data_IF_889594473066
#
_entry.id   IF_889594473066
#
_cell.length_a   1.000
_cell.length_b   1.000
_cell.length_c   1.000
_cell.angle_alpha   90.00
_cell.angle_beta   90.00
_cell.angle_gamma   90.00
#
_symmetry.space_group_name_H-M   'P 1'
#
loop_
_entity.id
_entity.type
_entity.pdbx_description
1 polymer ?
#
# COMPACT_ATOMS: atom_id res chain seq x y z
N UNK A 1 14.52 38.90 -8.64
CA UNK A 1 15.38 37.47 -8.37
C UNK A 1 15.54 37.03 -7.37
N UNK A 2 15.01 36.27 -6.97
CA UNK A 2 15.15 35.76 -5.55
C UNK A 2 14.90 34.38 -6.00
N UNK A 3 16.41 33.46 -6.29
CA UNK A 3 15.77 32.03 -6.23
C UNK A 3 15.15 31.82 -4.85
N UNK A 4 14.33 31.45 -3.94
CA UNK A 4 13.87 30.60 -3.30
C UNK A 4 13.90 28.76 -3.38
N UNK A 5 15.13 28.45 -3.18
CA UNK A 5 15.87 27.06 -3.19
C UNK A 5 14.86 26.45 -2.09
N UNK A 6 13.56 25.89 -2.24
CA UNK A 6 13.06 25.04 -0.88
C UNK A 6 14.06 23.71 -0.76
N UNK A 7 15.08 23.40 0.37
CA UNK A 7 15.68 22.24 0.52
C UNK A 7 14.08 21.67 1.34
N UNK A 8 14.12 20.55 1.07
CA UNK A 8 13.06 19.47 2.13
C UNK A 8 14.53 18.65 3.09
N UNK A 9 14.90 19.55 4.04
CA UNK A 9 15.95 19.30 5.04
C UNK A 9 15.15 19.08 6.45
N UNK A 10 14.21 18.33 6.64
CA UNK A 10 13.90 17.76 8.30
C UNK A 10 13.40 16.59 8.12
N UNK A 11 14.89 15.61 8.05
CA UNK A 11 14.78 14.40 8.88
C UNK A 11 13.63 14.06 10.51
N UNK A 12 12.71 13.88 10.41
CA UNK A 12 11.94 13.93 11.63
C UNK A 12 12.65 13.13 12.39
N UNK A 13 13.92 13.58 13.34
CA UNK A 13 14.45 13.00 14.66
C UNK A 13 13.27 12.02 15.39
N UNK A 14 13.84 10.95 15.63
CA UNK A 14 12.88 10.06 16.48
C UNK A 14 12.51 10.76 17.78
N UNK A 15 13.61 11.61 18.25
CA UNK A 15 13.07 12.64 19.73
C UNK A 15 12.15 13.85 18.93
N UNK A 16 11.88 14.26 18.08
CA UNK A 16 10.50 15.04 17.35
C UNK A 16 9.27 14.00 17.72
N UNK A 17 9.35 12.91 17.17
CA UNK A 17 7.85 12.07 17.43
C UNK A 17 7.62 11.70 18.85
N UNK A 18 8.71 11.63 19.72
CA UNK A 18 8.26 11.37 21.61
C UNK A 18 8.11 12.63 21.86
N UNK A 19 8.31 14.13 21.49
CA UNK A 19 8.04 15.20 21.97
C UNK A 19 6.52 16.00 21.72
N UNK A 20 6.13 15.11 21.02
CA UNK A 20 4.53 16.23 20.67
C UNK A 20 3.58 15.78 21.34
N UNK A 21 3.54 14.60 22.59
CA UNK A 21 2.70 13.90 23.36
C UNK A 21 2.40 14.75 24.54
N UNK A 22 2.62 15.86 24.83
CA UNK A 22 1.78 17.10 26.06
C UNK A 22 1.02 18.11 25.32
N UNK A 23 -0.22 18.00 26.04
CA UNK A 23 -0.98 19.00 26.28
C UNK A 23 -2.33 18.55 25.65
N UNK A 24 -3.84 18.17 26.63
CA UNK A 24 -4.75 18.61 27.12
C UNK A 24 -5.58 17.55 27.24
N UNK A 25 -5.41 17.30 28.35
CA UNK A 25 -6.70 16.22 29.53
C UNK A 25 -8.56 16.78 29.31
N UNK A 26 -9.44 15.62 28.92
CA UNK A 26 -10.74 15.64 29.47
C UNK A 26 -11.29 14.34 29.08
N UNK A 27 -11.36 13.51 30.62
CA UNK A 27 -11.75 12.58 30.87
C UNK A 27 -13.16 12.64 30.44
N UNK A 28 -13.74 11.00 29.79
CA UNK A 28 -14.69 10.94 29.74
C UNK A 28 -15.07 9.06 29.55
N UNK A 29 -15.22 8.44 30.97
CA UNK A 29 -15.40 7.09 31.48
C UNK A 29 -16.90 6.97 30.77
N UNK A 30 -16.65 5.49 29.47
CA UNK A 30 -17.84 5.19 29.17
C UNK A 30 -17.76 3.77 29.53
N UNK A 31 -18.57 2.88 29.94
CA UNK A 31 -18.54 1.45 30.01
C UNK A 31 -19.26 1.06 28.82
N UNK A 32 -18.26 -0.05 28.06
CA UNK A 32 -18.35 -0.62 26.57
C UNK A 32 -17.83 -1.98 26.63
N UNK A 33 -17.49 -3.00 27.46
CA UNK A 33 -16.43 -3.69 27.28
C UNK A 33 -17.13 -5.07 27.85
N UNK A 34 -18.23 -5.28 26.20
CA UNK A 34 -18.96 -6.76 26.31
C UNK A 34 -19.19 -7.02 25.02
N UNK A 35 -19.21 -6.31 23.83
CA UNK A 35 -19.47 -7.06 22.63
C UNK A 35 -17.98 -7.01 21.49
N UNK A 36 -16.94 -6.46 22.22
CA UNK A 36 -15.37 -7.02 21.47
C UNK A 36 -15.12 -8.07 21.38
N UNK A 37 -15.12 -8.82 22.38
CA UNK A 37 -14.72 -10.26 22.81
C UNK A 37 -14.80 -11.45 21.59
N UNK A 38 -16.32 -11.08 21.44
CA UNK A 38 -16.88 -12.64 20.56
C UNK A 38 -16.21 -12.31 18.80
N UNK A 39 -16.48 -10.99 18.40
CA UNK A 39 -16.06 -10.74 16.83
C UNK A 39 -14.28 -11.33 17.12
N UNK A 40 -13.60 -10.78 17.79
CA UNK A 40 -12.34 -10.53 17.97
C UNK A 40 -11.40 -12.52 17.46
N UNK A 41 -12.74 -13.15 18.41
CA UNK A 41 -11.93 -15.02 18.15
C UNK A 41 -12.24 -15.77 17.08
N UNK A 42 -13.39 -15.52 16.37
CA UNK A 42 -13.51 -15.97 15.33
C UNK A 42 -12.70 -15.55 14.24
N UNK A 43 -12.24 -14.40 14.05
CA UNK A 43 -11.40 -13.75 13.37
C UNK A 43 -9.84 -14.08 13.42
N UNK A 44 -9.68 -13.82 14.87
CA UNK A 44 -8.22 -15.10 15.12
C UNK A 44 -7.98 -16.29 15.13
N UNK A 45 -8.96 -17.25 14.87
CA UNK A 45 -9.23 -18.76 14.05
C UNK A 45 -9.28 -18.61 12.31
N UNK A 46 -9.61 -18.02 12.18
CA UNK A 46 -9.81 -18.00 10.83
C UNK A 46 -8.25 -17.30 10.17
N UNK A 47 -7.27 -16.60 10.55
CA UNK A 47 -6.20 -16.11 10.42
C UNK A 47 -4.75 -16.95 10.85
N UNK A 48 -5.24 -18.06 12.20
CA UNK A 48 -5.01 -18.91 12.32
C UNK A 48 -4.53 -20.21 11.39
N UNK A 49 -5.84 -20.36 11.03
CA UNK A 49 -6.54 -21.68 10.17
C UNK A 49 -5.27 -21.18 8.86
N UNK A 50 -5.12 -20.05 8.06
CA UNK A 50 -4.78 -19.85 7.14
C UNK A 50 -3.07 -20.05 6.88
N UNK A 51 -2.97 -19.80 8.30
CA UNK A 51 -0.69 -19.96 8.47
C UNK A 51 -0.80 -21.30 8.30
N UNK A 52 -1.31 -22.21 9.16
CA UNK A 52 -0.47 -22.90 9.42
C UNK A 52 -0.21 -23.88 8.12
N UNK A 53 -0.51 -23.78 7.00
CA UNK A 53 -0.09 -24.54 6.01
C UNK A 53 0.30 -23.83 4.87
N UNK A 54 0.58 -22.59 4.89
CA UNK A 54 0.73 -21.47 3.87
C UNK A 54 1.74 -21.45 3.23
N UNK A 55 2.00 -21.04 2.29
CA UNK A 55 3.40 -20.19 1.84
C UNK A 55 3.19 -18.96 0.86
N UNK A 56 4.03 -18.11 1.50
CA UNK A 56 4.02 -16.49 0.87
C UNK A 56 4.04 -16.54 -0.75
N UNK A 57 3.48 -15.88 -1.22
CA UNK A 57 3.35 -15.85 -2.69
C UNK A 57 4.62 -15.39 -3.33
N UNK A 58 5.41 -14.69 -2.58
CA UNK A 58 6.99 -14.15 -3.05
C UNK A 58 7.80 -14.84 -1.67
N UNK A 59 8.64 -15.65 -1.40
CA UNK A 59 9.33 -16.32 -0.30
C UNK A 59 9.93 -15.37 0.37
N UNK A 60 11.16 -14.84 -0.52
CA UNK A 60 12.67 -13.99 -0.44
C UNK A 60 12.11 -12.44 -0.02
N UNK A 61 11.29 -11.73 -0.74
CA UNK A 61 10.84 -10.28 -0.57
C UNK A 61 10.09 -10.49 0.78
N UNK A 62 9.38 -11.61 0.78
CA UNK A 62 8.06 -10.94 1.96
C UNK A 62 9.27 -11.07 3.23
N UNK A 63 9.96 -12.28 3.28
CA UNK A 63 11.00 -12.22 4.24
C UNK A 63 11.56 -10.90 4.33
N UNK A 64 12.27 -10.67 3.42
CA UNK A 64 13.22 -9.72 3.36
C UNK A 64 12.58 -8.46 4.00
N UNK A 65 10.87 -7.92 3.53
CA UNK A 65 10.51 -7.10 3.96
C UNK A 65 9.60 -7.02 5.66
N UNK A 66 10.24 -8.11 6.18
CA UNK A 66 9.49 -8.43 7.13
C UNK A 66 8.39 -9.22 7.31
N UNK A 67 7.57 -9.45 6.46
CA UNK A 67 6.31 -9.85 6.26
C UNK A 67 6.06 -11.11 6.93
N UNK A 68 6.35 -12.00 6.79
CA UNK A 68 6.51 -13.17 7.36
C UNK A 68 6.43 -13.21 8.90
N UNK A 69 7.25 -12.42 9.72
CA UNK A 69 7.66 -12.23 10.53
C UNK A 69 6.66 -11.55 11.29
N UNK A 70 6.03 -10.66 10.59
CA UNK A 70 4.74 -9.79 11.03
C UNK A 70 3.30 -10.65 11.47
N UNK A 71 3.40 -11.53 10.41
CA UNK A 71 2.26 -12.60 10.45
C UNK A 71 2.38 -13.54 11.49
N UNK A 72 3.52 -14.14 11.79
CA UNK A 72 3.87 -15.00 13.13
C UNK A 72 3.73 -14.16 14.24
N UNK A 73 4.11 -12.88 14.36
CA UNK A 73 4.17 -12.31 15.69
C UNK A 73 2.63 -12.05 15.92
N UNK A 74 2.24 -11.12 14.51
CA UNK A 74 0.50 -10.96 15.57
C UNK A 74 -0.56 -11.56 14.50
N UNK A 75 -0.11 -13.00 13.88
CA UNK A 75 -1.46 -14.25 14.55
C UNK A 75 -2.28 -13.75 15.96
N UNK A 76 -3.35 -13.65 15.76
CA UNK A 76 -4.51 -13.67 16.52
C UNK A 76 -4.92 -12.16 17.61
N UNK A 77 -4.02 -11.09 16.70
CA UNK A 77 -4.32 -9.91 16.92
C UNK A 77 -4.38 -9.01 15.92
N UNK A 78 -4.09 -9.31 14.15
CA UNK A 78 -4.40 -9.06 13.19
C UNK A 78 -5.11 -9.93 12.50
N UNK A 79 -6.64 -9.57 11.45
CA UNK A 79 -6.67 -9.94 10.46
C UNK A 79 -6.22 -10.04 8.90
N UNK A 80 -5.45 -10.02 9.07
CA UNK A 80 -4.48 -9.58 7.47
C UNK A 80 -5.26 -8.89 6.42
N UNK A 81 -5.89 -7.68 6.61
CA UNK A 81 -6.19 -7.13 5.89
C UNK A 81 -8.25 -7.03 5.68
N UNK A 82 -8.75 -8.20 6.38
CA UNK A 82 -10.05 -8.50 7.05
C UNK A 82 -10.76 -7.19 6.88
N UNK A 83 -12.11 -6.92 6.05
CA UNK A 83 -12.75 -5.62 5.93
C UNK A 83 -12.39 -4.26 5.21
N UNK A 84 -11.00 -4.85 4.49
CA UNK A 84 -10.48 -3.39 3.71
C UNK A 84 -10.22 -4.02 2.05
N UNK A 85 -10.94 -3.27 1.43
CA UNK A 85 -10.77 -3.37 -0.01
C UNK A 85 -9.39 -2.40 -0.73
N UNK A 86 -8.61 -3.49 -1.73
CA UNK A 86 -7.57 -2.61 -2.48
C UNK A 86 -8.10 -2.64 -3.55
N UNK A 87 -8.33 -1.21 -4.43
CA UNK A 87 -8.48 -1.42 -5.66
C UNK A 87 -6.88 -1.43 -6.40
N UNK A 88 -7.28 -2.72 -7.51
CA UNK A 88 -5.94 -2.52 -8.46
C UNK A 88 -6.28 -2.17 -9.55
N UNK A 89 -6.26 -0.94 -9.93
CA UNK A 89 -5.97 -0.25 -10.86
C UNK A 89 -4.59 -0.61 -11.82
N UNK A 90 -5.35 -1.33 -12.75
CA UNK A 90 -4.38 -1.95 -13.63
C UNK A 90 -4.75 -2.14 -15.14
N UNK A 91 -4.29 -3.29 -15.90
CA UNK A 91 -5.19 -3.54 -17.56
C UNK A 91 -6.28 -4.79 -17.14
N UNK A 92 -7.09 -4.83 -16.17
CA UNK A 92 -7.64 -5.46 -15.54
C UNK A 92 -7.27 -6.94 -14.89
N UNK A 93 -8.31 -7.60 -14.96
CA UNK A 93 -7.62 -9.25 -13.94
C UNK A 93 -8.36 -10.38 -15.07
N UNK A 94 -7.82 -10.95 -15.31
CA UNK A 94 -8.59 -12.66 -15.64
C UNK A 94 -9.09 -13.52 -14.74
N UNK A 95 -10.48 -13.20 -14.26
CA UNK A 95 -11.46 -13.32 -13.06
C UNK A 95 -11.74 -15.35 -13.35
N UNK A 96 -10.98 -15.78 -13.97
CA UNK A 96 -11.41 -17.36 -14.53
C UNK A 96 -9.92 -17.85 -14.22
N UNK A 97 -9.00 -17.05 -13.49
CA UNK A 97 -7.94 -17.80 -12.52
C UNK A 97 -8.60 -18.03 -11.23
N UNK A 98 -7.98 -19.53 -10.65
CA UNK A 98 -8.56 -20.04 -9.80
C UNK A 98 -8.50 -19.39 -8.13
N UNK A 99 -7.22 -18.25 -8.42
CA UNK A 99 -6.73 -17.23 -7.57
C UNK A 99 -8.06 -16.20 -6.79
N UNK A 100 -8.39 -15.74 -8.46
CA UNK A 100 -9.92 -14.99 -8.28
C UNK A 100 -11.20 -14.96 -8.18
N UNK A 101 -11.42 -16.62 -8.23
CA UNK A 101 -12.93 -17.21 -8.49
C UNK A 101 -13.24 -17.19 -7.35
N UNK A 102 -14.62 -16.53 -7.01
CA UNK A 102 -15.50 -15.96 -5.61
C UNK A 102 -16.04 -17.51 -5.34
N UNK A 103 -15.85 -18.86 -5.87
CA UNK A 103 -16.40 -20.17 -5.51
C UNK A 103 -16.59 -20.60 -4.00
N UNK A 104 -15.51 -20.03 -3.34
CA UNK A 104 -15.24 -20.77 -1.53
C UNK A 104 -15.70 -20.09 -0.77
N UNK A 105 -16.66 -18.59 -0.87
CA UNK A 105 -17.24 -18.24 0.24
C UNK A 105 -17.85 -16.70 -0.42
N UNK A 106 -19.58 -17.38 -0.94
CA UNK A 106 -20.49 -16.05 -1.23
C UNK A 106 -20.41 -15.12 -0.33
N UNK A 107 -20.19 -15.55 1.05
CA UNK A 107 -20.35 -14.40 2.28
C UNK A 107 -19.27 -13.19 1.88
N UNK A 108 -17.83 -13.20 1.81
CA UNK A 108 -17.26 -12.85 1.17
C UNK A 108 -16.07 -13.12 0.13
N UNK A 109 -16.08 -12.82 -0.89
CA UNK A 109 -15.57 -13.04 -2.03
C UNK A 109 -14.32 -11.93 -2.35
N UNK A 110 -13.35 -12.74 -2.98
CA UNK A 110 -12.10 -12.56 -2.91
C UNK A 110 -12.20 -10.78 -3.88
N UNK A 111 -12.86 -10.94 -5.08
CA UNK A 111 -13.22 -9.78 -5.96
C UNK A 111 -14.56 -9.28 -6.08
N UNK A 112 -14.51 -8.46 -4.84
CA UNK A 112 -16.00 -7.85 -4.46
C UNK A 112 -16.62 -7.10 -5.79
N UNK A 113 -15.45 -5.99 -6.56
CA UNK A 113 -16.20 -5.27 -7.35
C UNK A 113 -15.44 -5.36 -8.90
N UNK A 114 -15.87 -4.87 -10.05
CA UNK A 114 -15.24 -4.60 -11.03
C UNK A 114 -15.32 -3.15 -11.42
N UNK A 115 -14.28 -3.00 -12.11
CA UNK A 115 -15.09 -1.80 -12.94
C UNK A 115 -14.31 -1.21 -14.38
N UNK A 116 -14.58 -1.12 -15.77
CA UNK A 116 -13.89 -0.66 -16.62
C UNK A 116 -13.80 0.55 -16.80
N UNK A 117 -12.92 1.61 -16.78
CA UNK A 117 -12.79 2.90 -16.61
C UNK A 117 -12.47 2.77 -18.87
N UNK A 118 -11.70 1.81 -19.39
CA UNK A 118 -11.87 1.89 -21.02
C UNK A 118 -12.90 2.01 -21.78
N UNK A 119 -14.10 1.06 -21.54
CA UNK A 119 -15.06 0.47 -21.98
C UNK A 119 -16.60 1.51 -21.13
N UNK A 120 -16.26 1.99 -20.03
CA UNK A 120 -16.75 2.07 -19.51
C UNK A 120 -18.15 1.40 -18.83
N UNK A 121 -17.71 0.04 -18.67
CA UNK A 121 -18.58 -1.12 -18.31
C UNK A 121 -18.21 -1.49 -17.09
N UNK A 122 -18.34 -3.15 -16.31
CA UNK A 122 -17.91 -3.60 -15.21
C UNK A 122 -17.44 -4.87 -15.83
N UNK A 123 -16.93 -5.16 -16.82
CA UNK A 123 -16.27 -6.18 -17.54
C UNK A 123 -14.58 -5.67 -17.61
N UNK A 124 -13.63 -6.45 -16.73
CA UNK A 124 -12.31 -5.59 -16.40
C UNK A 124 -11.78 -6.80 -17.51
N UNK A 125 -12.46 -7.33 -18.66
CA UNK A 125 -11.51 -8.36 -19.51
C UNK A 125 -10.99 -7.58 -20.65
N UNK A 126 -10.01 -7.37 -21.06
CA UNK A 126 -9.31 -7.06 -22.53
C UNK A 126 -8.97 -8.32 -23.23
N UNK A 127 -8.63 -7.76 -24.97
CA UNK A 127 -8.55 -8.51 -25.97
C UNK A 127 -6.86 -9.28 -25.84
N UNK A 128 -6.00 -8.57 -25.28
CA UNK A 128 -5.08 -9.11 -25.04
C UNK A 128 -4.22 -10.47 -24.68
N UNK A 129 -3.18 -10.68 -24.43
CA UNK A 129 -2.46 -11.82 -24.31
C UNK A 129 -1.70 -11.33 -22.58
N UNK A 130 -2.36 -12.47 -21.35
CA UNK A 130 -2.15 -11.64 -20.34
C UNK A 130 -2.42 -10.64 -19.69
N UNK A 131 -2.53 -10.39 -18.39
CA UNK A 131 -2.87 -9.49 -17.57
C UNK A 131 -1.71 -9.05 -16.34
N UNK A 132 -1.34 -8.11 -16.64
CA UNK A 132 -0.64 -7.92 -15.79
C UNK A 132 -1.34 -6.90 -14.22
N UNK A 133 -2.65 -7.00 -13.92
CA UNK A 133 -2.99 -6.62 -12.92
C UNK A 133 -3.86 -7.71 -12.06
N UNK A 134 -3.68 -9.39 -13.03
CA UNK A 134 -3.93 -10.61 -12.34
C UNK A 134 -2.48 -11.12 -11.41
N UNK A 135 -1.18 -10.78 -12.23
CA UNK A 135 -0.37 -11.10 -11.90
C UNK A 135 0.42 -10.25 -10.42
N UNK A 136 0.03 -8.86 -10.73
CA UNK A 136 0.43 -8.10 -9.32
C UNK A 136 -0.58 -8.17 -8.44
N UNK A 137 -1.95 -8.54 -8.53
CA UNK A 137 -2.43 -8.88 -7.47
C UNK A 137 -1.92 -9.77 -6.38
N UNK A 138 -1.29 -10.83 -7.07
CA UNK A 138 -0.93 -12.10 -6.14
C UNK A 138 -0.43 -11.50 -4.94
N UNK A 139 1.08 -10.57 -4.80
CA UNK A 139 1.62 -9.85 -3.83
C UNK A 139 1.37 -9.37 -2.93
N UNK A 140 0.17 -8.75 -3.23
CA UNK A 140 -0.90 -8.07 -2.26
C UNK A 140 -1.62 -9.18 -1.50
N UNK A 141 -2.42 -10.04 -2.47
CA UNK A 141 -4.29 -10.03 -1.78
C UNK A 141 -4.65 -11.94 -1.94
N UNK A 142 -3.52 -12.65 -3.07
CA UNK A 142 -3.98 -13.59 -2.66
C UNK A 142 -4.22 -14.51 -1.75
N UNK A 143 -5.32 -15.30 -1.42
CA UNK A 143 -5.36 -16.19 -0.21
C UNK A 143 -6.34 -17.09 -1.07
N UNK A 144 -5.12 -18.84 -1.68
CA UNK A 144 -5.40 -19.71 -2.91
C UNK A 144 -4.26 -21.09 -2.40
N UNK A 145 -4.79 -22.02 -2.25
CA UNK A 145 -4.41 -23.38 -2.27
C UNK A 145 -2.96 -23.04 -1.28
N UNK A 146 -3.29 -22.69 0.25
CA UNK A 146 -1.88 -22.11 0.40
C UNK A 146 -1.35 -20.92 0.59
N UNK A 147 -1.08 -20.40 -0.99
CA UNK A 147 -0.43 -19.23 -1.09
C UNK A 147 -1.08 -18.07 -0.64
N UNK A 148 -0.34 -17.09 -0.23
CA UNK A 148 -0.45 -16.25 0.93
C UNK A 148 -0.02 -14.89 0.27
N UNK A 149 -0.76 -13.90 -0.01
CA UNK A 149 -0.43 -12.28 -0.35
C UNK A 149 -0.04 -11.42 0.89
N UNK A 150 0.13 -10.16 1.39
CA UNK A 150 1.02 -10.00 2.09
C UNK A 150 -0.48 -9.31 3.08
N UNK A 151 -1.59 -8.90 2.69
CA UNK A 151 -2.71 -8.59 3.11
C UNK A 151 -3.84 -9.79 2.76
N UNK A 152 -3.78 -11.26 3.02
CA UNK A 152 -4.54 -12.16 2.07
C UNK A 152 -5.90 -12.39 2.22
N UNK A 153 -6.14 -11.82 3.53
CA UNK A 153 -7.60 -11.39 3.87
C UNK A 153 -8.51 -10.59 3.46
N UNK A 154 -7.85 -9.46 2.89
CA UNK A 154 -8.45 -8.28 1.91
C UNK A 154 -9.50 -8.60 0.90
N UNK A 155 -10.27 -8.10 -0.01
CA UNK A 155 -11.07 -7.97 -1.00
C UNK A 155 -10.18 -7.10 -1.61
N UNK A 156 -10.72 -7.68 -3.02
CA UNK A 156 -10.16 -6.21 -4.49
C UNK A 156 -11.64 -5.68 -4.88
N UNK A 157 -11.20 -4.50 -5.74
CA UNK A 157 -12.44 -3.93 -6.51
C UNK A 157 -11.13 -3.80 -7.86
N UNK A 158 -11.38 -4.60 -8.71
CA UNK A 158 -10.38 -4.64 -9.58
C UNK A 158 -10.82 -3.75 -10.96
N UNK A 159 -10.24 -2.65 -11.44
CA UNK A 159 -10.34 -1.37 -12.04
C UNK A 159 -9.25 -1.55 -13.15
N UNK A 160 -10.21 -1.90 -14.41
CA UNK A 160 -9.48 -1.30 -15.45
C UNK A 160 -9.31 0.12 -15.97
N UNK A 161 -8.18 0.15 -16.03
CA UNK A 161 -7.68 1.83 -16.65
C UNK A 161 -6.76 1.63 -17.79
N UNK A 162 -6.45 0.62 -18.72
CA UNK A 162 -5.30 0.62 -19.50
C UNK A 162 -5.79 -0.72 -20.77
N UNK A 163 -5.85 -0.51 -22.03
CA UNK A 163 -5.92 -1.64 -22.54
C UNK A 163 -5.59 -2.60 -22.47
N UNK A 164 -4.27 -2.48 -22.35
CA UNK A 164 -3.05 -3.52 -21.99
C UNK A 164 -2.51 -3.05 -21.32
N UNK A 165 -1.10 -4.04 -20.74
CA UNK A 165 -0.09 -3.83 -20.17
C UNK A 165 1.18 -3.49 -21.20
N UNK A 166 1.21 -3.82 -22.28
CA UNK A 166 2.33 -3.46 -23.33
C UNK A 166 1.77 -2.49 -24.59
N UNK A 167 0.41 -1.90 -24.44
CA UNK A 167 0.04 -1.00 -25.09
C UNK A 167 0.47 0.09 -24.89
N UNK A 168 0.47 1.24 -25.84
CA UNK A 168 1.07 2.27 -25.65
C UNK A 168 0.25 3.48 -24.72
N UNK A 169 1.27 3.87 -24.36
CA UNK A 169 1.21 5.07 -22.94
C UNK A 169 -0.37 5.63 -22.09
N UNK A 170 -0.41 5.22 -21.01
CA UNK A 170 -1.57 5.22 -20.13
C UNK A 170 -2.11 6.62 -20.44
N UNK A 171 -3.33 6.54 -20.49
CA UNK A 171 -4.22 7.87 -21.02
C UNK A 171 -4.82 8.18 -19.85
N UNK A 172 -4.03 9.40 -19.46
CA UNK A 172 -4.27 10.25 -18.03
C UNK A 172 -6.17 10.52 -17.48
N UNK A 173 -6.97 10.62 -18.72
CA UNK A 173 -7.94 10.83 -19.11
C UNK A 173 -8.84 9.18 -18.35
N UNK A 174 -8.25 8.57 -19.05
CA UNK A 174 -9.03 7.37 -18.82
C UNK A 174 -8.67 7.17 -17.28
N UNK A 175 -7.59 6.92 -16.53
CA UNK A 175 -6.71 6.80 -15.69
C UNK A 175 -7.58 7.78 -14.52
N UNK A 176 -8.23 8.85 -15.10
CA UNK A 176 -8.82 9.73 -13.89
C UNK A 176 -10.17 9.79 -13.51
N UNK A 177 -10.87 8.85 -14.52
CA UNK A 177 -12.10 8.02 -14.79
C UNK A 177 -12.07 7.12 -13.78
N UNK A 178 -11.09 5.97 -14.01
CA UNK A 178 -10.79 5.06 -12.70
C UNK A 178 -10.56 5.83 -11.36
N UNK A 179 -10.09 6.75 -11.07
CA UNK A 179 -9.69 6.94 -9.56
C UNK A 179 -11.04 7.73 -9.23
N UNK A 180 -11.90 8.30 -10.22
CA UNK A 180 -13.04 9.13 -9.72
C UNK A 180 -14.11 8.14 -9.86
N UNK A 181 -13.70 6.81 -10.20
CA UNK A 181 -14.88 5.76 -9.34
C UNK A 181 -14.47 5.25 -7.98
N UNK A 182 -13.00 5.27 -7.95
CA UNK A 182 -12.91 5.19 -6.30
C UNK A 182 -13.06 5.93 -5.53
N UNK A 183 -13.32 7.13 -5.82
CA UNK A 183 -13.85 8.26 -4.85
C UNK A 183 -14.99 7.96 -4.96
N UNK A 184 -15.81 7.91 -5.25
CA UNK A 184 -17.15 7.97 -5.30
C UNK A 184 -17.51 6.08 -5.00
N UNK A 185 -17.10 5.56 -4.22
CA UNK A 185 -16.94 4.15 -3.89
C UNK A 185 -16.61 4.00 -2.96
N UNK A 186 -15.59 4.36 -2.63
CA UNK A 186 -14.53 3.91 -1.30
C UNK A 186 -15.62 3.55 -0.18
N UNK A 187 -16.49 4.60 0.31
CA UNK A 187 -17.17 3.84 1.18
C UNK A 187 -18.14 2.79 1.47
N UNK A 188 -18.63 2.23 -0.14
CA UNK A 188 -19.41 1.48 -0.54
C UNK A 188 -18.77 0.17 -0.42
N UNK A 189 -17.67 0.25 -0.73
CA UNK A 189 -16.30 -1.10 -0.71
C UNK A 189 -15.58 -1.09 -0.31
N UNK A 190 -15.94 0.07 0.97
CA UNK A 190 -14.36 -0.06 1.96
C UNK A 190 -13.07 0.12 1.26
N UNK A 191 -12.79 0.82 0.45
CA UNK A 191 -11.92 0.63 -0.46
C UNK A 191 -10.77 1.84 0.45
N UNK A 192 -9.50 0.95 1.18
CA UNK A 192 -8.61 1.96 1.95
C UNK A 192 -7.38 2.43 1.28
N UNK A 193 -7.44 1.33 0.06
CA UNK A 193 -5.59 1.33 -0.71
C UNK A 193 -5.82 1.01 -2.10
N UNK A 194 -5.24 2.23 -2.90
CA UNK A 194 -4.96 2.40 -4.22
C UNK A 194 -3.81 1.51 -5.03
N UNK A 195 -3.43 0.64 -5.39
CA UNK A 195 -2.45 -0.01 -6.13
C UNK A 195 -2.43 0.99 -7.53
N UNK A 196 -1.97 1.62 -7.84
CA UNK A 196 -1.88 2.52 -9.27
C UNK A 196 -0.65 2.22 -9.59
N UNK A 197 -1.25 0.81 -10.83
CA UNK A 197 -0.14 0.20 -11.36
C UNK A 197 0.27 0.51 -12.88
N UNK A 198 0.10 1.43 -13.73
CA UNK A 198 -0.17 2.18 -14.96
C UNK A 198 1.26 3.15 -14.70
N UNK A 199 2.21 2.89 -15.49
CA UNK A 199 3.39 3.64 -16.25
C UNK A 199 3.55 4.73 -17.34
N UNK A 200 4.03 5.56 -17.22
CA UNK A 200 4.40 6.04 -18.47
C UNK A 200 5.96 5.80 -19.57
N UNK A 201 6.71 5.14 -18.73
CA UNK A 201 7.81 4.55 -19.01
C UNK A 201 8.97 5.95 -19.25
N UNK A 202 8.57 6.89 -19.08
CA UNK A 202 9.19 8.03 -18.92
C UNK A 202 9.93 8.53 -17.32
N UNK A 203 11.43 9.29 -17.61
CA UNK A 203 11.78 9.49 -16.76
C UNK A 203 11.32 10.89 -16.20
N UNK A 204 10.84 11.46 -15.27
CA UNK A 204 10.16 12.95 -14.38
C UNK A 204 10.98 12.66 -13.54
N UNK A 205 11.74 14.35 -13.42
CA UNK A 205 12.08 14.78 -12.01
C UNK A 205 11.11 15.61 -11.21
N UNK A 206 10.67 16.35 -11.99
CA UNK A 206 9.00 17.15 -11.80
C UNK A 206 8.07 16.23 -12.22
N UNK A 207 6.85 16.82 -10.95
CA UNK A 207 5.62 16.44 -11.01
C UNK A 207 4.71 16.58 -12.79
N UNK A 208 4.02 15.79 -13.25
CA UNK A 208 3.61 16.24 -15.10
C UNK A 208 2.41 16.47 -14.62
N UNK A 209 1.78 18.03 -14.86
CA UNK A 209 0.35 18.19 -14.76
C UNK A 209 -0.78 17.06 -15.06
N UNK A 210 -1.69 16.66 -14.74
CA UNK A 210 -2.46 15.89 -15.48
C UNK A 210 -3.96 15.83 -14.66
N UNK A 211 -4.81 14.94 -15.30
CA UNK A 211 -6.02 15.17 -15.01
C UNK A 211 -6.20 13.90 -13.86
N UNK A 212 -5.37 13.64 -13.27
CA UNK A 212 -5.39 12.70 -11.98
C UNK A 212 -5.08 13.16 -10.79
N UNK A 213 -4.46 14.33 -11.06
CA UNK A 213 -3.84 15.10 -9.70
C UNK A 213 -5.30 15.77 -8.79
N UNK A 214 -5.94 15.91 -9.45
CA UNK A 214 -7.53 16.08 -8.76
C UNK A 214 -8.13 15.23 -7.89
N UNK A 215 -7.88 14.40 -8.28
CA UNK A 215 -8.35 12.84 -7.68
C UNK A 215 -7.58 11.81 -6.90
N UNK A 216 -6.37 12.22 -7.11
CA UNK A 216 -5.35 11.77 -6.04
C UNK A 216 -5.07 12.65 -5.07
N UNK A 217 -5.61 14.15 -5.19
CA UNK A 217 -5.74 15.38 -3.96
C UNK A 217 -6.77 14.77 -3.17
N UNK A 218 -7.88 14.06 -3.69
CA UNK A 218 -9.82 13.82 -2.66
C UNK A 218 -9.16 12.27 -2.25
N UNK A 219 -8.56 11.31 -2.90
CA UNK A 219 -8.02 10.51 -2.26
C UNK A 219 -7.40 10.30 -1.53
N UNK A 220 -6.37 11.17 -1.04
CA UNK A 220 -5.62 12.00 -0.24
C UNK A 220 -6.26 12.12 1.37
N UNK A 221 -7.66 13.21 0.91
CA UNK A 221 -7.90 13.90 1.77
C UNK A 221 -9.03 12.85 2.61
N UNK A 222 -9.47 11.50 1.72
CA UNK A 222 -10.24 11.08 2.18
C UNK A 222 -9.23 10.22 3.30
N UNK A 223 -7.94 9.85 3.35
CA UNK A 223 -7.40 8.98 3.98
C UNK A 223 -7.48 7.51 3.36
N UNK A 224 -7.08 7.57 1.98
CA UNK A 224 -7.30 6.35 1.01
C UNK A 224 -5.27 6.78 0.49
N UNK A 225 -4.91 5.46 0.97
CA UNK A 225 -3.81 5.37 0.47
C UNK A 225 -3.74 5.19 -0.90
N UNK A 226 -2.65 5.68 -1.90
CA UNK A 226 -2.02 5.64 -3.22
C UNK A 226 -0.63 5.49 -3.37
N UNK A 227 -0.32 4.60 -4.19
CA UNK A 227 1.11 4.54 -4.62
C UNK A 227 1.44 3.80 -5.90
N UNK A 228 2.21 4.05 -6.60
CA UNK A 228 2.84 3.80 -8.13
C UNK A 228 3.92 3.14 -7.73
N UNK A 229 4.36 2.36 -9.07
CA UNK A 229 5.90 1.83 -9.00
C UNK A 229 6.77 2.98 -9.74
N UNK A 230 7.69 3.08 -9.54
CA UNK A 230 8.42 4.24 -10.43
C UNK A 230 9.14 3.62 -11.76
N UNK A 231 9.02 2.71 -12.08
CA UNK A 231 9.25 2.20 -13.27
C UNK A 231 10.52 1.30 -13.35
N UNK A 232 10.77 0.43 -14.45
CA UNK A 232 12.20 -0.41 -14.62
C UNK A 232 12.90 -0.48 -15.72
N UNK A 233 13.05 0.84 -16.13
CA UNK A 233 13.55 1.49 -17.28
C UNK A 233 15.73 1.59 -16.53
N UNK A 234 15.72 1.55 -15.21
CA UNK A 234 16.93 1.47 -14.41
C UNK A 234 17.89 3.81 -14.97
N UNK A 235 16.17 4.41 -14.48
CA UNK A 235 16.45 5.35 -14.54
C UNK A 235 17.40 6.35 -13.19
N UNK A 236 18.09 7.23 -13.18
CA UNK A 236 18.73 7.85 -12.03
C UNK A 236 18.24 9.50 -12.12
N UNK A 237 18.06 9.80 -12.93
CA UNK A 237 17.19 11.05 -12.51
C UNK A 237 15.89 11.73 -12.84
N UNK A 238 15.20 10.33 -12.75
CA UNK A 238 13.68 10.48 -12.90
C UNK A 238 12.88 9.50 -12.55
N UNK A 239 11.38 9.60 -12.91
CA UNK A 239 10.84 8.21 -12.20
C UNK A 239 9.50 8.40 -12.98
N UNK A 240 8.76 7.38 -13.56
CA UNK A 240 8.02 6.94 -14.30
C UNK A 240 6.61 8.04 -13.69
N UNK A 241 5.60 8.62 -14.54
CA UNK A 241 4.43 8.77 -14.25
C UNK A 241 3.85 7.87 -13.54
N UNK A 242 2.24 7.90 -13.08
CA UNK A 242 2.12 8.47 -11.72
C UNK A 242 3.30 8.93 -10.66
N UNK A 243 4.11 8.17 -10.51
CA UNK A 243 4.61 8.04 -9.18
C UNK A 243 5.47 9.33 -8.84
N UNK A 244 5.43 10.40 -9.67
CA UNK A 244 6.23 11.53 -10.11
C UNK A 244 5.52 12.46 -9.14
N UNK A 245 4.15 12.10 -9.06
CA UNK A 245 3.01 12.80 -8.62
C UNK A 245 2.97 12.98 -7.34
N UNK A 246 2.03 14.86 -7.03
CA UNK A 246 2.34 14.62 -5.70
C UNK A 246 0.63 13.52 -5.41
N UNK A 247 0.40 13.66 -3.63
CA UNK A 247 -0.32 12.71 -3.35
C UNK A 247 -0.17 11.34 -3.59
N UNK A 248 0.48 11.13 -4.67
CA UNK A 248 1.04 9.65 -5.35
C UNK A 248 1.85 9.10 -4.33
N UNK A 249 2.53 7.63 -3.85
CA UNK A 249 3.19 7.76 -3.02
C UNK A 249 4.67 6.99 -3.83
N UNK A 250 5.57 7.20 -3.94
CA UNK A 250 6.79 6.74 -4.99
C UNK A 250 7.37 5.53 -4.91
N UNK A 251 6.79 4.30 -5.55
CA UNK A 251 7.67 3.13 -5.28
C UNK A 251 8.57 2.20 -5.76
N UNK A 252 9.92 2.11 -5.44
CA UNK A 252 11.22 1.82 -5.99
C UNK A 252 11.51 0.53 -5.18
N UNK A 253 12.27 -0.49 -6.30
CA UNK A 253 12.99 -1.29 -5.49
C UNK A 253 14.76 -1.67 -5.28
N UNK A 254 14.70 -2.57 -3.94
CA UNK A 254 15.87 -3.57 -4.13
C UNK A 254 15.80 -5.00 -4.55
N UNK A 255 16.53 -5.19 -4.74
CA UNK A 255 17.21 -6.76 -5.16
C UNK A 255 16.72 -7.57 -4.10
N UNK A 256 15.69 -8.64 -4.28
CA UNK A 256 15.64 -10.06 -3.46
C UNK A 256 16.53 -10.46 -3.13
N UNK A 257 17.01 -10.74 -1.77
CA UNK A 257 17.85 -11.25 -0.91
C UNK A 257 19.34 -10.27 -0.77
N UNK A 258 18.95 -9.01 -1.50
CA UNK A 258 19.99 -8.09 -1.51
C UNK A 258 19.36 -6.56 -0.89
N UNK A 259 20.52 -5.31 -0.53
CA UNK A 259 20.07 -4.41 0.26
C UNK A 259 20.07 -3.26 -1.80
N UNK A 260 20.72 -4.18 -2.52
CA UNK A 260 20.93 -3.08 -4.00
C UNK A 260 20.25 -2.48 -4.06
N UNK A 261 19.69 -1.32 -4.30
CA UNK A 261 19.05 -0.36 -4.97
C UNK A 261 18.97 -0.23 -6.39
N UNK A 262 17.73 -0.57 -6.96
CA UNK A 262 18.03 -0.90 -8.16
C UNK A 262 16.53 0.08 -9.34
N UNK A 263 16.46 -0.36 -10.94
CA UNK A 263 15.25 -0.19 -11.42
C UNK A 263 15.61 1.61 -11.15
N UNK A 264 14.12 2.28 -11.80
CA UNK A 264 13.78 3.78 -11.57
C UNK A 264 14.25 4.27 -10.08
N UNK A 265 14.93 5.21 -9.92
CA UNK A 265 15.30 5.55 -8.72
C UNK A 265 15.51 7.58 -8.71
N UNK A 266 15.45 7.73 -8.06
CA UNK A 266 14.96 9.63 -7.46
C UNK A 266 14.99 9.84 -6.20
N UNK A 267 14.89 11.27 -5.80
CA UNK A 267 15.11 11.92 -4.37
C UNK A 267 13.67 11.83 -3.90
N UNK A 268 12.55 11.54 -5.23
CA UNK A 268 11.19 11.49 -5.18
C UNK A 268 10.75 9.95 -4.76
N UNK A 269 11.46 8.98 -4.64
CA UNK A 269 10.87 7.50 -4.25
C UNK A 269 10.91 7.76 -2.66
N UNK A 270 9.56 7.27 -1.89
CA UNK A 270 9.02 7.61 -0.73
C UNK A 270 9.71 5.98 -0.22
N UNK A 271 10.04 5.23 -0.95
CA UNK A 271 10.36 4.00 -0.07
C UNK A 271 10.79 3.54 -1.09
N UNK A 272 11.49 1.77 -0.91
CA UNK A 272 12.37 0.67 -1.53
C UNK A 272 11.62 -0.48 -0.81
N UNK A 273 11.04 -1.53 -2.02
CA UNK A 273 10.81 -2.53 -1.16
C UNK A 273 11.56 -4.36 -2.58
N UNK A 274 11.30 -4.74 -1.58
CA UNK A 274 12.24 -6.10 -2.21
C UNK A 274 11.61 -6.62 -3.28
N UNK A 275 11.53 -6.74 -4.98
CA UNK A 275 10.98 -7.17 -5.65
C UNK A 275 11.89 -7.31 -6.91
N UNK A 276 11.65 -8.24 -7.75
CA UNK A 276 12.01 -8.27 -9.49
C UNK A 276 11.51 -7.21 -10.18
N UNK A 277 10.73 -6.51 -9.37
CA UNK A 277 10.05 -5.36 -10.63
C UNK A 277 9.15 -4.28 -9.51
N UNK A 278 9.24 -2.93 -10.29
CA UNK A 278 8.42 -1.98 -8.92
C UNK A 278 7.00 -2.16 -9.18
N UNK A 279 6.90 -2.63 -10.09
CA UNK A 279 5.10 -3.06 -10.09
C UNK A 279 4.87 -4.14 -8.65
N UNK A 280 5.71 -5.03 -8.92
CA UNK A 280 5.74 -5.97 -7.47
C UNK A 280 5.55 -5.72 -6.14
N UNK A 281 6.48 -4.33 -6.16
CA UNK A 281 7.29 -3.78 -4.64
C UNK A 281 6.03 -2.84 -4.32
N UNK A 282 5.06 -2.31 -5.33
CA UNK A 282 4.24 -1.28 -5.13
C UNK A 282 2.95 -2.44 -4.45
N UNK A 283 2.89 -3.41 -5.51
CA UNK A 283 2.02 -4.59 -4.58
C UNK A 283 2.24 -5.01 -3.16
N UNK A 284 3.15 -5.31 -2.84
CA UNK A 284 4.09 -5.84 -1.59
C UNK A 284 3.00 -4.54 -0.43
N UNK A 285 3.92 -3.31 -1.04
CA UNK A 285 3.99 -1.93 -0.20
C UNK A 285 2.27 -1.87 0.06
N UNK A 286 1.34 -1.76 -0.88
CA UNK A 286 -0.15 -2.29 -0.47
C UNK A 286 -0.56 -3.17 0.17
N UNK A 287 -0.15 -4.10 0.22
CA UNK A 287 -0.50 -5.02 1.51
C UNK A 287 -0.18 -4.47 2.71
N UNK A 288 1.06 -4.15 2.93
CA UNK A 288 1.95 -4.15 3.97
C UNK A 288 0.99 -2.44 4.76
N UNK A 289 0.65 -2.14 3.76
CA UNK A 289 -0.01 -0.15 4.04
C UNK A 289 -1.67 -0.77 4.61
N UNK A 290 -2.11 -2.08 4.26
CA UNK A 290 -3.17 -2.82 5.12
C UNK A 290 -3.28 -3.31 6.36
N UNK A 291 -2.20 -3.70 6.45
CA UNK A 291 -1.93 -3.96 7.35
C UNK A 291 -1.31 -3.55 8.51
N UNK A 292 -0.54 -2.11 8.27
CA UNK A 292 -0.35 -1.10 8.79
C UNK A 292 -1.24 -0.29 9.28
N UNK A 293 -2.63 -0.16 8.68
CA UNK A 293 -3.66 0.63 8.92
C UNK A 293 -4.35 -0.52 9.75
N UNK A 294 -4.76 -1.39 9.74
CA UNK A 294 -5.41 -2.33 10.88
C UNK A 294 -4.49 -2.51 12.17
N UNK A 295 -3.39 -2.20 12.17
CA UNK A 295 -2.37 -2.09 13.23
C UNK A 295 -2.90 -1.08 13.88
N UNK A 296 -3.03 0.16 13.38
CA UNK A 296 -2.89 1.53 13.98
C UNK A 296 -4.90 1.37 13.95
N UNK A 297 -5.26 0.77 13.89
CA UNK A 297 -6.87 0.54 14.26
C UNK A 297 -6.89 0.11 15.67
N UNK A 298 -6.60 -1.00 15.29
CA UNK A 298 -6.74 -2.02 16.50
C UNK A 298 -5.28 -1.81 17.89
N UNK A 299 -4.38 -1.14 17.79
CA UNK A 299 -3.80 -0.35 18.89
C UNK A 299 -4.09 0.58 19.57
N UNK A 300 -5.06 1.74 18.86
CA UNK A 300 -5.26 3.07 19.08
C UNK A 300 -4.13 3.94 18.56
N UNK A 301 -3.34 3.65 17.91
CA UNK A 301 -2.23 4.33 17.93
C UNK A 301 -2.68 5.90 17.55
N UNK A 302 -2.37 6.71 17.81
CA UNK A 302 -2.39 8.42 17.61
C UNK A 302 -1.83 9.01 16.57
N UNK A 303 -2.27 8.19 15.45
CA UNK A 303 -1.58 8.53 14.17
C UNK A 303 -1.37 10.28 13.80
N UNK A 304 -2.29 10.72 14.40
CA UNK A 304 -2.76 12.57 13.94
C UNK A 304 -1.58 13.65 14.72
N UNK A 305 -1.03 13.37 15.61
CA UNK A 305 0.24 13.15 16.16
C UNK A 305 0.94 13.11 15.16
N UNK A 306 1.52 12.31 14.67
CA UNK A 306 2.61 12.03 13.37
C UNK A 306 2.38 12.97 12.01
N UNK A 307 1.28 12.78 11.86
CA UNK A 307 0.59 13.63 10.41
C UNK A 307 -0.78 14.14 10.64
N UNK A 308 -1.80 15.06 10.21
CA UNK A 308 -3.10 15.10 9.86
C UNK A 308 -3.42 14.34 8.69
N UNK A 309 -2.78 13.78 8.22
CA UNK A 309 -3.63 12.91 7.28
C UNK A 309 -2.95 11.36 7.28
N UNK A 310 -3.77 10.88 7.50
CA UNK A 310 -3.35 8.84 7.66
C UNK A 310 -2.31 8.20 7.01
N UNK A 311 -2.68 8.59 5.16
CA UNK A 311 -1.50 7.66 4.53
C UNK A 311 -0.14 8.53 4.50
N UNK A 312 -0.11 9.61 5.49
CA UNK A 312 1.21 10.34 5.26
C UNK A 312 2.01 9.75 6.65
N UNK A 313 0.92 9.97 7.87
CA UNK A 313 1.32 9.38 8.94
C UNK A 313 1.81 7.81 9.26
N UNK A 314 1.44 7.00 8.25
CA UNK A 314 1.70 5.38 7.54
C UNK A 314 3.11 5.43 7.11
N UNK A 315 3.02 6.35 6.05
CA UNK A 315 4.22 6.43 4.92
C UNK A 315 5.43 7.29 6.13
N UNK A 316 5.35 7.97 6.63
CA UNK A 316 6.45 8.12 8.19
C UNK A 316 7.02 7.32 8.93
N UNK A 317 5.76 6.58 9.60
CA UNK A 317 6.29 5.22 10.16
C UNK A 317 6.46 4.16 9.71
N UNK A 318 6.17 4.25 8.14
CA UNK A 318 7.75 2.94 7.32
C UNK A 318 8.60 3.69 6.56
N UNK A 319 8.93 5.31 6.63
CA UNK A 319 10.28 5.37 6.81
C UNK A 319 10.98 5.77 8.24
N UNK A 320 10.36 5.62 8.96
CA UNK A 320 10.85 5.88 10.11
C UNK A 320 11.77 3.85 10.91
N UNK A 321 10.93 3.17 10.61
CA UNK A 321 10.91 2.51 10.93
C UNK A 321 11.74 1.26 10.15
N UNK A 322 11.71 1.95 8.77
CA UNK A 322 12.41 0.94 7.43
C UNK A 322 13.97 1.01 7.64
N UNK A 323 14.70 -0.15 7.18
CA UNK A 323 16.10 -0.19 7.10
C UNK A 323 16.60 0.83 5.80
N UNK A 324 17.68 1.57 6.32
CA UNK A 324 18.78 2.22 5.45
C UNK A 324 19.37 1.61 4.59
N UNK A 325 19.54 1.82 3.18
CA UNK A 325 19.86 1.14 2.31
C UNK A 325 20.28 2.08 1.31
N UNK A 326 21.61 2.27 1.19
CA UNK A 326 22.35 3.57 -0.05
C UNK A 326 22.27 2.83 -1.70
N UNK A 327 21.97 3.51 -1.90
CA UNK A 327 22.19 3.79 -3.64
C UNK A 327 23.59 4.13 -4.02
N UNK A 328 24.54 3.66 -4.58
CA UNK A 328 26.12 3.82 -5.45
C UNK A 328 25.66 4.39 -6.90
N UNK A 329 24.51 4.81 -7.35
CA UNK A 329 24.48 5.33 -8.63
C UNK A 329 23.82 6.41 -8.77
N UNK A 330 22.97 6.59 -7.38
CA UNK A 330 22.68 8.23 -6.96
C UNK A 330 23.11 9.17 -6.03
N UNK A 331 23.74 8.32 -5.35
CA UNK A 331 24.34 8.80 -3.67
C UNK A 331 23.13 9.19 -3.07
N UNK A 332 21.95 8.51 -2.99
CA UNK A 332 20.94 8.97 -2.34
C UNK A 332 20.44 7.56 -0.89
N UNK A 333 20.18 8.55 0.25
CA UNK A 333 20.11 7.13 1.12
C UNK A 333 18.30 7.59 0.88
N UNK A 334 17.73 5.70 0.79
CA UNK A 334 16.25 5.07 0.91
C UNK A 334 16.46 4.40 2.35
N UNK A 335 14.77 4.26 2.23
CA UNK A 335 14.34 3.41 3.69
C UNK A 335 13.45 1.91 2.73
N UNK A 336 14.25 0.88 2.83
CA UNK A 336 13.46 -0.12 2.75
C UNK A 336 12.34 -0.12 3.39
N UNK A 337 11.25 -1.24 3.02
CA UNK A 337 10.23 -1.89 3.58
C UNK A 337 10.25 -2.51 5.25
N UNK A 338 10.22 -2.58 6.48
CA UNK A 338 10.17 -3.47 7.47
C UNK A 338 8.92 -3.33 7.70
N UNK A 339 7.73 -4.48 7.83
CA UNK A 339 6.47 -4.33 7.74
C UNK A 339 6.80 -4.59 9.30
N UNK A 340 7.49 -5.59 9.94
CA UNK A 340 7.16 -5.93 11.52
C UNK A 340 7.68 -4.69 12.00
N UNK A 341 8.94 -3.75 11.60
CA UNK A 341 9.57 -2.75 12.96
C UNK A 341 7.96 -1.96 12.63
N UNK A 342 7.62 -1.93 11.41
CA UNK A 342 6.33 -1.15 11.11
C UNK A 342 5.10 -1.10 12.23
N UNK A 343 4.96 -2.40 12.46
CA UNK A 343 3.75 -2.62 13.13
C UNK A 343 4.35 -3.09 14.59
N UNK A 344 5.75 -3.33 15.06
CA UNK A 344 6.12 -3.01 16.51
C UNK A 344 6.05 -1.67 16.47
N UNK A 345 6.49 -0.81 16.10
CA UNK A 345 6.39 0.87 16.22
C UNK A 345 5.05 1.33 16.75
N UNK A 346 3.96 0.63 16.27
CA UNK A 346 3.32 1.14 16.41
C UNK A 346 2.53 0.77 17.16
N UNK A 347 2.50 -0.62 17.81
CA UNK A 347 1.63 -1.14 19.33
C UNK A 347 2.49 -0.84 20.47
N UNK A 348 4.09 -0.48 20.21
CA UNK A 348 4.43 -0.08 21.28
C UNK A 348 4.51 1.50 21.89
N UNK A 349 4.09 2.53 20.42
CA UNK A 349 3.80 3.79 21.01
C UNK A 349 2.41 3.93 21.55
N UNK A 350 1.46 2.69 21.09
CA UNK A 350 0.06 3.09 22.05
C UNK A 350 0.42 2.20 23.27
N UNK A 351 1.09 1.52 23.68
CA UNK A 351 1.29 1.43 24.90
C UNK A 351 1.66 1.79 26.01
N UNK A 352 2.89 3.39 25.61
CA UNK A 352 3.40 3.72 26.57
C UNK A 352 2.53 4.76 27.35
N UNK A 353 2.54 4.31 28.54
CA UNK A 353 1.46 5.32 29.32
C UNK A 353 2.60 7.13 28.83
N UNK A 354 1.05 7.94 28.75
CA UNK A 354 1.83 9.33 28.65
C UNK A 354 1.78 9.80 30.05
N UNK A 355 3.36 10.00 30.12
CA UNK A 355 3.79 10.86 31.78
C UNK A 355 2.94 11.89 31.46
N UNK A 356 1.83 12.22 32.35
CA UNK A 356 1.11 13.62 32.35
C UNK A 356 2.54 14.26 33.68
N UNK A 357 2.82 15.13 32.95
CA UNK A 357 3.58 16.45 33.67
C UNK A 357 2.12 17.38 33.92
#
# INVERSE_FOLDING_TARGET
MNDKKFHFSDSVSRRKLLRVGFLSGVSLSFLGSLQLQAHSSAFASKALNSLQFSKPAQAVPFKQAGVIASWEKYKGVLTFGENQTLALVDDGCDLSKPEWANDRNSDYPKVLVTYDAVDGDTDPKHEGRGYHGTTIGIPSSVNHNGVLGVAFNNQLAVIRSLECCHCKTTDSKTLAKALAWVVRNHQKYKITTVNLAPVDDLAHDQPVPTEIDSQLTKLRQLGIWVSAPTGNHNFTKGISWPASQPHCFAIGAVKPGSDTVYLDRHSKVDLVVPAAATSSSNAILCGAAMILREAIEVSGFQWKEVNPSLPEAMMSVFQLTGVKVQDSATELEFRRLDLLAAVDFVFESARTPRSSC
#
